data_IF_576438288576
#
_entry.id   IF_576438288576
#
_cell.length_a   1.000
_cell.length_b   1.000
_cell.length_c   1.000
_cell.angle_alpha   90.00
_cell.angle_beta   90.00
_cell.angle_gamma   90.00
#
_symmetry.space_group_name_H-M   'P 1'
#
loop_
_entity.id
_entity.type
_entity.pdbx_description
1 polymer ?
#
# COMPACT_ATOMS: atom_id res chain seq x y z
N UNK A 1 -26.78 -4.50 -15.07
CA UNK A 1 -25.40 -4.34 -15.25
C UNK A 1 -24.47 -3.08 -15.36
N UNK A 2 -23.21 -3.32 -15.06
CA UNK A 2 -22.44 -2.43 -14.34
C UNK A 2 -21.47 -2.07 -15.27
N UNK A 3 -20.38 -1.07 -15.23
CA UNK A 3 -19.27 -0.76 -16.46
C UNK A 3 -18.58 0.38 -15.83
N UNK A 4 -16.93 -0.56 -15.54
CA UNK A 4 -15.90 0.14 -15.56
C UNK A 4 -15.76 1.37 -16.99
N UNK A 5 -15.19 2.14 -16.37
CA UNK A 5 -14.66 2.88 -18.01
C UNK A 5 -13.24 3.15 -17.79
N UNK A 6 -12.28 2.87 -17.99
CA UNK A 6 -10.92 3.75 -17.83
C UNK A 6 -10.82 4.94 -18.24
N UNK A 7 -10.27 6.08 -18.05
CA UNK A 7 -10.10 7.05 -17.79
C UNK A 7 -8.33 7.38 -17.47
N UNK A 8 -7.96 8.30 -18.13
CA UNK A 8 -6.58 9.13 -18.18
C UNK A 8 -6.80 10.36 -17.05
N UNK A 9 -8.02 10.37 -16.01
CA UNK A 9 -8.59 11.17 -14.86
C UNK A 9 -8.11 11.22 -13.67
N UNK A 10 -6.78 10.10 -13.79
CA UNK A 10 -6.66 8.91 -12.71
C UNK A 10 -7.46 8.49 -11.24
N UNK A 11 -8.82 8.40 -11.82
CA UNK A 11 -9.69 6.68 -11.37
C UNK A 11 -10.87 6.67 -12.72
N UNK A 12 -11.56 5.47 -12.40
CA UNK A 12 -12.61 4.96 -13.52
C UNK A 12 -13.48 5.90 -12.74
N UNK A 13 -14.20 5.78 -14.28
CA UNK A 13 -15.63 6.47 -14.67
C UNK A 13 -16.66 5.29 -14.78
N UNK A 14 -17.75 5.03 -13.96
CA UNK A 14 -18.94 3.94 -13.19
C UNK A 14 -20.50 4.43 -14.06
N UNK A 15 -20.78 3.39 -14.42
CA UNK A 15 -21.89 3.97 -15.24
C UNK A 15 -22.99 2.01 -15.22
N UNK A 16 -24.10 2.32 -14.85
CA UNK A 16 -24.90 1.30 -14.93
C UNK A 16 -26.03 1.18 -15.94
N UNK A 17 -26.79 -0.07 -15.88
CA UNK A 17 -27.65 -0.47 -16.76
C UNK A 17 -28.74 -1.30 -16.61
N UNK A 18 -30.47 -0.92 -16.25
CA UNK A 18 -30.84 -2.41 -16.39
C UNK A 18 -30.99 -3.36 -17.06
N UNK A 19 -31.07 -2.57 -18.47
CA UNK A 19 -31.69 -3.65 -19.80
C UNK A 19 -30.04 -3.68 -21.00
N UNK A 20 -29.17 -3.29 -20.75
CA UNK A 20 -28.15 -2.97 -21.47
C UNK A 20 -27.91 -2.44 -23.06
N UNK A 21 -28.76 -1.22 -22.70
CA UNK A 21 -29.02 -0.83 -23.81
C UNK A 21 -29.22 0.69 -23.19
N UNK A 22 -29.69 1.12 -22.63
CA UNK A 22 -29.80 2.37 -22.04
C UNK A 22 -28.76 2.44 -20.65
N UNK A 23 -27.55 3.82 -20.78
CA UNK A 23 -26.62 3.81 -19.64
C UNK A 23 -26.97 4.89 -18.88
N UNK A 24 -26.84 4.86 -17.18
CA UNK A 24 -26.73 6.29 -16.58
C UNK A 24 -25.31 6.79 -16.88
N UNK A 25 -25.23 8.04 -16.98
CA UNK A 25 -24.45 8.82 -17.19
C UNK A 25 -23.21 8.64 -16.24
N UNK A 26 -22.20 8.85 -16.69
CA UNK A 26 -20.93 8.06 -16.07
C UNK A 26 -20.37 9.15 -15.16
N UNK A 27 -19.93 8.27 -14.04
CA UNK A 27 -19.49 9.52 -12.60
C UNK A 27 -18.31 8.93 -11.99
N UNK A 28 -17.60 9.95 -11.56
CA UNK A 28 -15.94 9.31 -11.01
C UNK A 28 -16.06 8.63 -9.58
N UNK A 29 -15.56 7.46 -10.27
CA UNK A 29 -15.34 5.98 -9.25
C UNK A 29 -14.04 6.24 -8.64
N UNK A 30 -13.47 4.53 -8.48
CA UNK A 30 -12.38 4.22 -7.96
C UNK A 30 -11.43 4.81 -8.35
N UNK A 31 -10.19 5.21 -7.25
CA UNK A 31 -8.95 5.70 -8.10
C UNK A 31 -8.60 4.74 -8.58
N UNK A 32 -7.60 5.12 -10.07
CA UNK A 32 -7.26 4.16 -10.76
C UNK A 32 -5.92 4.53 -11.50
N UNK A 33 -4.80 4.09 -12.28
CA UNK A 33 -3.90 4.42 -13.16
C UNK A 33 -4.93 3.92 -14.37
N UNK A 34 -4.25 5.07 -15.20
CA UNK A 34 -4.88 4.94 -16.74
C UNK A 34 -4.59 3.47 -17.05
N UNK A 35 -5.01 2.35 -16.66
CA UNK A 35 -4.85 1.01 -16.95
C UNK A 35 -6.46 0.11 -17.18
N UNK A 36 -6.63 -0.60 -17.74
CA UNK A 36 -8.02 -1.42 -17.71
C UNK A 36 -8.22 -2.00 -16.46
N UNK A 37 -9.54 -2.03 -15.86
CA UNK A 37 -9.99 -3.23 -14.78
C UNK A 37 -10.22 -4.57 -15.58
N UNK A 38 -10.56 -5.76 -14.75
CA UNK A 38 -10.40 -7.32 -14.60
C UNK A 38 -11.95 -7.47 -14.05
N UNK A 39 -12.93 -7.83 -14.11
CA UNK A 39 -14.16 -7.95 -13.61
C UNK A 39 -14.49 -9.66 -13.64
N UNK A 40 -14.47 -10.21 -12.62
CA UNK A 40 -15.15 -11.24 -12.88
C UNK A 40 -16.72 -11.68 -11.82
N UNK A 41 -17.39 -12.51 -11.80
CA UNK A 41 -18.58 -12.80 -11.37
C UNK A 41 -18.33 -13.86 -10.73
N UNK A 42 -18.47 -14.53 -9.16
CA UNK A 42 -18.23 -15.51 -8.64
C UNK A 42 -19.75 -16.16 -8.57
N UNK A 43 -19.76 -17.54 -8.49
CA UNK A 43 -21.00 -18.74 -8.59
C UNK A 43 -21.87 -18.16 -7.37
N UNK A 44 -21.26 -17.42 -6.58
CA UNK A 44 -22.38 -17.03 -5.35
C UNK A 44 -22.37 -15.92 -5.06
N UNK A 45 -22.18 -15.25 -6.33
CA UNK A 45 -23.13 -13.77 -6.81
C UNK A 45 -21.75 -12.54 -6.20
N UNK A 46 -20.91 -12.55 -5.75
CA UNK A 46 -19.94 -11.57 -5.32
C UNK A 46 -19.27 -11.24 -6.25
N UNK A 47 -18.69 -10.10 -6.55
CA UNK A 47 -17.85 -9.47 -7.67
C UNK A 47 -16.41 -9.21 -6.89
N UNK A 48 -15.06 -10.06 -8.41
CA UNK A 48 -14.18 -10.03 -8.23
C UNK A 48 -13.92 -8.18 -8.82
N UNK A 49 -12.85 -7.60 -8.69
CA UNK A 49 -12.54 -6.69 -9.57
C UNK A 49 -10.69 -6.34 -9.12
N UNK A 50 -10.19 -6.43 -10.31
CA UNK A 50 -8.19 -6.36 -10.19
C UNK A 50 -8.58 -5.34 -11.02
N UNK A 51 -7.31 -4.53 -10.48
CA UNK A 51 -7.33 -3.29 -10.76
C UNK A 51 -5.97 -2.57 -10.72
N UNK A 52 -5.07 -1.60 -10.94
CA UNK A 52 -3.93 -0.25 -10.58
C UNK A 52 -4.30 0.70 -9.59
N UNK A 53 -4.93 0.36 -8.48
CA UNK A 53 -4.92 1.79 -7.60
C UNK A 53 -3.66 2.53 -7.47
N UNK A 54 -3.02 2.49 -8.44
CA UNK A 54 -1.70 3.38 -8.48
C UNK A 54 -2.35 5.53 -8.86
N UNK A 55 -1.65 6.14 -7.51
CA UNK A 55 -1.21 7.30 -7.88
C UNK A 55 -0.29 7.59 -8.49
N UNK A 56 -0.51 9.36 -8.77
CA UNK A 56 0.91 10.16 -8.56
C UNK A 56 1.70 10.14 -9.76
N UNK A 57 1.47 8.61 -10.78
CA UNK A 57 2.62 8.96 -11.84
C UNK A 57 1.07 8.31 -12.72
N UNK A 58 1.67 8.84 -13.85
CA UNK A 58 0.84 8.19 -15.05
C UNK A 58 1.69 7.23 -16.06
N UNK A 59 0.52 6.29 -16.58
CA UNK A 59 1.42 4.90 -17.40
C UNK A 59 2.03 4.11 -16.30
N UNK A 60 2.90 3.18 -17.36
CA UNK A 60 3.63 2.57 -16.37
C UNK A 60 4.80 3.04 -15.81
N UNK A 61 5.32 3.98 -15.57
CA UNK A 61 6.37 4.48 -14.68
C UNK A 61 5.34 4.93 -13.47
N UNK A 62 4.51 4.03 -12.45
CA UNK A 62 4.59 4.20 -11.15
C UNK A 62 3.08 3.67 -10.80
N UNK A 63 2.61 3.65 -12.36
CA UNK A 63 0.91 3.12 -12.30
C UNK A 63 0.60 1.80 -12.58
N UNK A 64 1.61 1.18 -13.04
CA UNK A 64 1.53 -0.59 -13.13
C UNK A 64 2.45 -1.32 -12.40
N UNK A 65 2.72 -0.83 -11.15
CA UNK A 65 3.71 -1.67 -10.41
C UNK A 65 3.15 -2.93 -9.81
N UNK A 66 1.94 -2.44 -9.40
CA UNK A 66 1.08 -3.49 -8.54
C UNK A 66 -0.31 -3.46 -9.08
N UNK A 67 -0.82 -4.64 -8.89
CA UNK A 67 -2.04 -5.29 -9.32
C UNK A 67 -3.01 -5.26 -8.14
N UNK A 68 -3.71 -4.78 -7.67
CA UNK A 68 -4.72 -4.97 -6.43
C UNK A 68 -5.84 -5.38 -6.87
N UNK A 69 -7.08 -6.16 -5.76
CA UNK A 69 -7.90 -6.84 -5.75
C UNK A 69 -8.98 -6.37 -4.78
N UNK A 70 -10.14 -6.18 -5.56
CA UNK A 70 -11.24 -6.07 -4.36
C UNK A 70 -12.63 -6.93 -4.36
N UNK A 71 -13.65 -7.45 -3.79
CA UNK A 71 -14.57 -7.81 -3.34
C UNK A 71 -15.64 -7.08 -3.33
N UNK A 72 -16.69 -7.35 -3.91
CA UNK A 72 -18.02 -6.55 -3.94
C UNK A 72 -19.29 -7.56 -3.49
N UNK A 73 -19.98 -7.54 -3.01
CA UNK A 73 -20.99 -8.46 -2.25
C UNK A 73 -22.55 -7.35 -2.55
N UNK A 74 -22.42 -6.39 -2.97
CA UNK A 74 -23.29 -5.86 -3.27
C UNK A 74 -24.22 -5.23 -4.45
N UNK A 75 -23.54 -5.80 -5.77
CA UNK A 75 -23.60 -5.76 -6.98
C UNK A 75 -22.54 -4.14 -7.69
N UNK A 76 -21.66 -4.28 -6.90
CA UNK A 76 -20.71 -3.54 -7.04
C UNK A 76 -20.34 -1.93 -6.68
N UNK A 77 -21.43 -2.11 -5.73
CA UNK A 77 -21.79 -0.61 -4.90
C UNK A 77 -20.65 -0.30 -4.07
N UNK A 78 -20.25 -1.25 -3.43
CA UNK A 78 -19.03 -1.15 -2.50
C UNK A 78 -18.05 -2.22 -2.80
N UNK A 79 -17.07 -2.10 -2.14
CA UNK A 79 -15.73 -2.83 -2.60
C UNK A 79 -14.91 -2.79 -1.09
N UNK A 80 -14.44 -4.20 -0.90
CA UNK A 80 -13.48 -4.49 -0.05
C UNK A 80 -12.22 -5.57 -0.41
N UNK A 81 -11.49 -5.20 0.31
CA UNK A 81 -10.33 -5.76 0.33
C UNK A 81 -8.76 -4.99 0.03
N UNK A 82 -9.06 -4.84 -1.20
CA UNK A 82 -7.69 -3.29 -1.74
C UNK A 82 -6.21 -4.23 -1.48
N UNK A 83 -6.27 -5.59 -1.84
CA UNK A 83 -5.00 -5.90 -1.27
C UNK A 83 -4.21 -6.56 -2.42
N UNK A 84 -2.77 -5.76 -2.67
CA UNK A 84 -1.96 -6.27 -3.73
C UNK A 84 -1.67 -7.58 -4.13
N UNK A 85 -2.79 -8.57 -5.26
CA UNK A 85 -2.25 -9.26 -5.91
C UNK A 85 -1.20 -10.00 -6.92
N UNK A 86 -0.85 -8.64 -7.18
CA UNK A 86 0.73 -9.24 -8.10
C UNK A 86 1.19 -8.21 -8.23
N UNK A 87 2.50 -7.91 -7.98
CA UNK A 87 3.34 -6.74 -8.33
C UNK A 87 4.47 -7.57 -9.84
N UNK A 88 4.89 -6.35 -10.11
CA UNK A 88 5.95 -6.62 -11.16
C UNK A 88 7.33 -6.99 -10.75
N UNK A 89 7.57 -8.14 -11.84
CA UNK A 89 8.63 -9.04 -11.08
C UNK A 89 10.08 -8.15 -11.85
N UNK A 90 9.73 -7.36 -12.80
CA UNK A 90 10.89 -6.48 -13.35
C UNK A 90 10.59 -5.14 -12.54
N UNK A 91 10.33 -4.55 -10.92
CA UNK A 91 10.12 -3.44 -10.59
C UNK A 91 11.52 -2.96 -9.90
N UNK A 92 12.48 -3.41 -9.96
CA UNK A 92 13.25 -3.51 -9.41
C UNK A 92 14.67 -3.28 -10.19
N UNK A 93 14.46 -3.43 -11.78
CA UNK A 93 15.38 -2.95 -12.93
C UNK A 93 14.80 -1.18 -13.73
N UNK A 94 15.78 -1.16 -14.21
CA UNK A 94 15.43 0.54 -15.00
C UNK A 94 14.42 0.19 -15.90
N UNK A 95 13.57 1.33 -16.00
CA UNK A 95 12.39 1.00 -16.79
C UNK A 95 12.98 1.19 -18.26
N UNK A 96 12.29 0.32 -19.04
CA UNK A 96 13.10 0.12 -20.69
C UNK A 96 12.98 1.47 -20.88
N UNK A 97 13.69 1.54 -22.10
CA UNK A 97 13.85 2.57 -22.96
C UNK A 97 12.55 3.14 -23.81
N UNK A 98 11.76 1.66 -24.53
CA UNK A 98 10.63 2.08 -24.94
C UNK A 98 9.70 0.58 -24.56
N UNK A 99 8.21 1.13 -25.31
CA UNK A 99 7.09 -0.19 -25.09
C UNK A 99 6.75 -0.24 -23.65
N UNK A 100 5.47 -0.89 -23.52
CA UNK A 100 4.78 -1.18 -22.05
C UNK A 100 5.34 -1.91 -21.32
N UNK A 101 5.20 -2.06 -20.12
CA UNK A 101 6.03 -2.95 -18.98
C UNK A 101 4.92 -2.86 -17.71
N UNK A 102 5.50 -3.27 -17.31
CA UNK A 102 4.58 -3.37 -15.49
C UNK A 102 3.32 -4.56 -15.90
N UNK A 103 2.79 -4.23 -14.60
CA UNK A 103 1.38 -5.29 -14.36
C UNK A 103 -0.11 -4.40 -14.81
N UNK A 104 -0.27 -4.94 -15.37
CA UNK A 104 -1.97 -4.39 -16.08
C UNK A 104 -2.65 -5.60 -17.05
N UNK A 105 -4.08 -4.93 -17.53
CA UNK A 105 -4.37 -5.51 -18.52
C UNK A 105 -5.13 -6.69 -17.77
N UNK A 106 -5.49 -6.92 -16.54
CA UNK A 106 -6.13 -8.65 -15.50
C UNK A 106 -7.48 -8.53 -16.55
N UNK A 107 -7.01 -9.88 -16.93
CA UNK A 107 -7.97 -11.23 -17.45
C UNK A 107 -8.43 -11.50 -16.51
N UNK A 108 -10.12 -11.79 -16.71
CA UNK A 108 -10.35 -12.75 -14.86
C UNK A 108 -11.61 -13.43 -15.54
N UNK A 109 -11.51 -15.11 -15.32
CA UNK A 109 -12.44 -16.07 -15.23
C UNK A 109 -12.72 -16.83 -14.04
N UNK A 110 -13.58 -17.39 -14.04
CA UNK A 110 -13.93 -17.89 -12.17
C UNK A 110 -14.08 -19.30 -12.74
N UNK A 111 -13.51 -20.22 -11.52
CA UNK A 111 -13.49 -21.68 -11.76
C UNK A 111 -14.35 -22.36 -10.92
N UNK A 112 -14.91 -23.53 -11.57
CA UNK A 112 -15.68 -24.05 -10.71
C UNK A 112 -16.03 -24.44 -8.87
N UNK A 113 -14.89 -23.84 -8.46
CA UNK A 113 -14.75 -23.89 -7.02
C UNK A 113 -14.55 -22.70 -6.60
N UNK A 114 -15.17 -21.55 -7.49
CA UNK A 114 -15.04 -20.11 -6.91
C UNK A 114 -13.97 -19.27 -6.45
N UNK A 115 -13.11 -19.95 -7.19
CA UNK A 115 -11.49 -19.39 -7.95
C UNK A 115 -11.52 -18.74 -8.57
N UNK A 116 -10.84 -17.13 -8.63
CA UNK A 116 -10.44 -16.52 -9.78
C UNK A 116 -8.93 -16.97 -9.92
N UNK A 117 -9.41 -17.22 -12.08
CA UNK A 117 -7.99 -17.59 -12.55
C UNK A 117 -7.77 -16.14 -13.25
N UNK A 118 -6.77 -15.65 -13.58
CA UNK A 118 -6.57 -14.32 -13.97
C UNK A 118 -5.05 -14.15 -14.54
N UNK A 119 -4.71 -13.90 -15.80
CA UNK A 119 -3.74 -13.04 -16.81
C UNK A 119 -3.70 -11.58 -16.44
N UNK A 120 -2.42 -11.03 -16.37
CA UNK A 120 -2.10 -10.09 -16.41
C UNK A 120 -0.96 -9.57 -16.51
N UNK A 121 -0.12 -8.54 -17.01
CA UNK A 121 1.18 -8.25 -17.39
C UNK A 121 1.40 -7.27 -19.27
N UNK A 122 2.21 -6.87 -19.25
CA UNK A 122 2.90 -6.13 -20.20
C UNK A 122 3.93 -6.53 -20.62
N UNK A 123 4.14 -5.97 -21.81
CA UNK A 123 5.60 -6.66 -22.39
C UNK A 123 6.23 -7.51 -21.97
N UNK A 124 7.68 -7.74 -21.55
CA UNK A 124 8.42 -8.73 -21.23
C UNK A 124 8.14 -9.10 -19.82
N UNK A 125 7.17 -8.75 -18.91
CA UNK A 125 6.28 -9.25 -17.74
C UNK A 125 4.72 -10.09 -18.01
N UNK A 126 4.75 -11.32 -18.51
CA UNK A 126 3.30 -11.65 -18.41
C UNK A 126 3.02 -12.84 -17.23
N UNK A 127 2.19 -13.15 -16.48
CA UNK A 127 1.29 -14.43 -15.49
C UNK A 127 0.23 -14.63 -15.97
N UNK A 128 0.18 -15.64 -14.93
CA UNK A 128 -1.41 -16.21 -14.87
C UNK A 128 -1.27 -16.89 -13.25
N UNK A 129 -2.45 -16.26 -13.00
CA UNK A 129 -2.19 -16.56 -10.96
C UNK A 129 -3.87 -17.08 -10.81
N UNK A 130 -4.09 -17.82 -9.96
CA UNK A 130 -5.12 -18.57 -9.48
C UNK A 130 -5.07 -17.88 -7.84
N UNK A 131 -6.02 -17.24 -7.94
CA UNK A 131 -6.40 -16.32 -6.88
C UNK A 131 -7.86 -16.74 -6.00
N UNK A 132 -7.98 -16.80 -4.43
CA UNK A 132 -9.12 -17.45 -3.43
C UNK A 132 -9.33 -16.09 -3.06
N UNK A 133 -10.76 -15.95 -3.44
CA UNK A 133 -11.33 -14.33 -3.38
C UNK A 133 -11.74 -14.27 -1.81
N UNK A 134 -11.19 -15.19 -0.89
CA UNK A 134 -11.74 -14.77 0.61
C UNK A 134 -10.65 -14.65 0.74
N UNK A 135 -9.22 -14.40 0.77
CA UNK A 135 -7.72 -14.11 0.90
C UNK A 135 -8.27 -12.63 0.80
N UNK A 136 -8.81 -11.47 -0.20
CA UNK A 136 -9.32 -10.32 -0.26
C UNK A 136 -9.92 -10.07 0.62
N UNK A 137 -10.72 -11.00 1.54
CA UNK A 137 -11.56 -10.58 2.78
C UNK A 137 -11.18 -10.97 4.22
N UNK A 138 -9.62 -10.85 4.31
CA UNK A 138 -9.21 -11.52 5.36
C UNK A 138 -8.76 -9.78 6.26
N UNK A 139 -8.89 -9.96 7.73
CA UNK A 139 -8.57 -8.43 8.44
C UNK A 139 -7.76 -8.05 8.98
N UNK A 140 -6.75 -9.26 8.70
CA UNK A 140 -5.34 -8.62 9.63
C UNK A 140 -4.00 -9.22 8.80
N UNK A 141 -3.08 -8.42 9.13
CA UNK A 141 -2.15 -9.11 7.92
C UNK A 141 -0.52 -8.57 9.14
N UNK A 142 0.43 -9.62 8.57
CA UNK A 142 1.38 -9.51 9.54
C UNK A 142 2.92 -9.44 9.02
N UNK A 143 3.96 -8.49 8.93
CA UNK A 143 5.19 -9.11 8.68
C UNK A 143 6.45 -9.06 9.70
N UNK A 144 7.12 -10.25 9.67
CA UNK A 144 8.45 -10.01 10.75
C UNK A 144 9.85 -10.02 10.41
N UNK A 145 9.99 -10.21 8.73
CA UNK A 145 11.06 -9.99 7.89
C UNK A 145 11.60 -11.18 7.60
N UNK A 146 11.25 -12.52 8.27
CA UNK A 146 11.42 -13.96 8.14
C UNK A 146 11.77 -14.47 6.63
N UNK A 147 10.73 -13.76 5.86
CA UNK A 147 10.51 -14.37 4.52
C UNK A 147 10.78 -12.96 3.48
N UNK A 148 11.68 -11.90 4.04
CA UNK A 148 12.39 -11.24 3.17
C UNK A 148 11.57 -10.02 3.30
N UNK A 149 12.09 -9.55 1.96
CA UNK A 149 11.46 -7.80 1.78
C UNK A 149 10.27 -8.29 0.55
N UNK A 150 9.59 -9.95 0.19
CA UNK A 150 8.90 -10.55 -0.78
C UNK A 150 7.49 -8.92 -0.65
N UNK A 151 6.85 -8.71 0.59
CA UNK A 151 6.12 -8.57 0.97
C UNK A 151 5.97 -6.41 1.03
N UNK A 152 7.38 -6.14 -0.14
CA UNK A 152 7.16 -4.73 0.59
C UNK A 152 8.13 -4.63 -1.19
N UNK A 153 7.16 -2.73 -0.88
CA UNK A 153 7.93 -1.88 -2.07
C UNK A 153 9.02 -0.90 -1.50
N UNK A 154 10.27 -1.57 -2.46
CA UNK A 154 11.66 -0.60 -1.83
C UNK A 154 12.45 -0.63 -2.88
N UNK A 155 12.17 -0.69 -4.03
CA UNK A 155 12.97 -0.10 -5.50
C UNK A 155 12.99 1.15 -5.42
N UNK A 156 13.64 1.83 -6.66
CA UNK A 156 14.29 3.06 -7.04
C UNK A 156 14.99 3.99 -5.51
N UNK A 157 15.05 3.40 -4.43
CA UNK A 157 15.64 3.59 -3.15
C UNK A 157 16.76 3.47 -2.85
N UNK A 158 17.67 3.77 -1.59
CA UNK A 158 19.38 3.30 -1.36
C UNK A 158 18.96 3.44 0.45
N UNK A 159 19.43 2.70 0.89
CA UNK A 159 19.61 2.34 2.31
C UNK A 159 18.20 1.88 3.01
N UNK A 160 17.43 0.88 2.04
CA UNK A 160 16.29 0.08 2.77
C UNK A 160 16.77 -1.39 2.14
N UNK A 161 17.28 -1.97 3.41
CA UNK A 161 17.09 -3.33 2.91
C UNK A 161 17.11 -4.47 4.27
N UNK A 162 17.56 -5.55 4.37
CA UNK A 162 17.20 -6.61 5.50
C UNK A 162 18.76 -6.64 6.44
N UNK A 163 18.51 -6.29 7.43
CA UNK A 163 19.95 -6.13 8.34
C UNK A 163 19.57 -7.43 9.56
N UNK A 164 20.88 -7.36 10.05
CA UNK A 164 20.90 -8.43 11.22
C UNK A 164 19.72 -7.53 12.58
N UNK A 165 18.71 -8.39 12.64
CA UNK A 165 18.09 -8.26 14.57
C UNK A 165 19.76 -7.24 15.58
N UNK A 166 18.64 -6.42 16.03
CA UNK A 166 20.02 -5.36 16.70
C UNK A 166 20.62 -6.47 18.23
N UNK A 167 19.78 -7.10 18.89
CA UNK A 167 19.50 -8.12 20.17
C UNK A 167 19.30 -9.82 19.50
N UNK A 168 18.80 -10.10 18.66
CA UNK A 168 18.54 -11.55 18.16
C UNK A 168 19.80 -12.19 17.07
N UNK A 169 20.35 -12.86 17.49
CA UNK A 169 21.12 -13.43 16.44
C UNK A 169 20.65 -14.20 15.59
N UNK A 170 20.78 -13.89 14.07
CA UNK A 170 20.22 -14.83 13.01
C UNK A 170 18.73 -14.13 12.67
N UNK A 171 18.21 -13.17 13.43
CA UNK A 171 17.12 -12.68 13.25
C UNK A 171 17.58 -11.60 12.07
N UNK A 172 16.25 -11.27 11.45
CA UNK A 172 16.22 -10.05 10.22
C UNK A 172 15.29 -9.09 10.36
N UNK A 173 15.94 -8.19 10.37
CA UNK A 173 14.69 -6.48 10.38
C UNK A 173 15.13 -5.86 9.19
N UNK A 174 13.80 -4.95 8.83
CA UNK A 174 13.74 -3.82 7.91
C UNK A 174 14.62 -2.67 8.65
N UNK A 175 16.18 -2.42 7.69
CA UNK A 175 16.87 -1.16 7.78
C UNK A 175 16.14 -0.14 6.78
N UNK A 176 16.14 0.72 7.03
CA UNK A 176 15.69 2.40 6.60
C UNK A 176 16.70 3.27 6.73
N UNK A 177 17.21 3.66 6.02
CA UNK A 177 18.48 4.91 6.31
C UNK A 177 18.68 5.34 5.09
N UNK A 178 19.03 7.12 4.80
CA UNK A 178 19.34 7.98 3.96
C UNK A 178 21.01 7.64 3.55
N UNK A 179 21.37 6.44 3.03
CA UNK A 179 22.63 6.42 2.78
C UNK A 179 23.33 7.21 1.63
N UNK A 180 22.01 8.13 0.88
CA UNK A 180 22.54 8.89 -0.22
C UNK A 180 21.77 9.45 -0.56
N UNK A 181 22.09 11.05 -0.42
CA UNK A 181 21.19 12.28 -0.72
C UNK A 181 20.73 12.56 -1.61
N UNK A 182 21.17 11.80 -2.67
CA UNK A 182 20.21 11.99 -4.15
C UNK A 182 19.25 11.00 -4.27
N UNK A 183 19.02 9.87 -3.47
CA UNK A 183 18.11 8.59 -3.40
C UNK A 183 16.91 8.83 -2.68
N UNK A 184 16.04 9.03 -2.63
CA UNK A 184 14.77 8.39 -1.06
C UNK A 184 15.20 6.91 -0.54
N UNK A 185 14.87 7.14 0.34
CA UNK A 185 14.61 5.76 1.16
C UNK A 185 13.76 5.63 1.81
N UNK A 186 12.28 4.78 1.34
CA UNK A 186 11.38 4.77 1.17
C UNK A 186 10.80 3.05 1.24
N UNK A 187 10.04 2.81 2.13
CA UNK A 187 9.63 1.11 1.99
C UNK A 187 8.10 1.62 2.42
N UNK A 188 7.28 0.98 1.38
CA UNK A 188 5.72 0.97 0.99
C UNK A 188 5.38 -0.77 1.18
N UNK A 189 3.87 -0.70 1.99
CA UNK A 189 3.72 -2.11 2.16
C UNK A 189 1.85 -1.90 2.18
N UNK A 190 1.40 -2.83 1.44
CA UNK A 190 0.23 -3.16 1.53
C UNK A 190 -0.48 -4.26 2.35
N UNK A 191 -1.24 -3.83 3.03
CA UNK A 191 -2.55 -4.49 3.94
C UNK A 191 -3.92 -4.76 3.88
N UNK A 192 -4.59 -5.17 4.55
CA UNK A 192 -5.78 -5.37 4.08
C UNK A 192 -6.64 -4.00 4.48
N UNK A 193 -7.37 -3.63 3.37
CA UNK A 193 -7.96 -2.11 3.48
C UNK A 193 -9.02 -2.16 4.32
N UNK A 194 -9.62 -1.15 5.27
CA UNK A 194 -10.45 -0.76 6.35
C UNK A 194 -10.69 0.57 6.63
N UNK A 195 -12.04 1.01 7.01
CA UNK A 195 -12.27 2.30 7.72
C UNK A 195 -11.99 2.54 8.65
N UNK A 196 -12.13 1.71 9.62
CA UNK A 196 -10.96 1.75 10.46
C UNK A 196 -10.15 0.54 10.58
N UNK A 197 -9.30 1.10 11.76
CA UNK A 197 -8.05 -0.06 12.26
C UNK A 197 -6.71 0.28 12.69
N UNK A 198 -6.03 -0.77 13.08
CA UNK A 198 -4.36 -0.66 13.83
C UNK A 198 -3.42 -1.09 12.81
N UNK A 199 -2.25 0.17 12.87
CA UNK A 199 -0.85 -0.74 12.23
C UNK A 199 -0.13 -0.32 13.40
N UNK A 200 0.48 -1.53 13.95
CA UNK A 200 1.41 -2.22 15.18
C UNK A 200 3.05 -1.91 15.10
N UNK A 201 3.69 -1.13 15.31
CA UNK A 201 4.72 -1.51 14.49
C UNK A 201 6.21 -1.66 15.40
N UNK A 202 6.98 -2.41 15.88
CA UNK A 202 8.21 -2.35 16.52
C UNK A 202 9.05 -1.88 16.18
N UNK A 203 9.85 -0.82 16.52
CA UNK A 203 10.96 0.06 16.09
C UNK A 203 11.90 0.24 16.93
N UNK A 204 13.30 0.34 16.66
CA UNK A 204 14.43 0.89 16.82
C UNK A 204 15.07 2.02 16.11
N UNK A 205 15.08 3.19 17.16
CA UNK A 205 16.10 4.18 16.74
C UNK A 205 17.56 4.13 16.94
N UNK A 206 18.30 3.98 15.52
CA UNK A 206 19.61 3.98 15.65
C UNK A 206 20.65 5.25 16.42
N UNK A 207 21.58 5.42 17.30
CA UNK A 207 21.92 6.62 17.97
C UNK A 207 22.33 7.50 16.29
N UNK A 208 22.25 8.97 16.29
CA UNK A 208 22.51 9.16 14.91
C UNK A 208 21.33 9.31 14.00
N UNK A 209 19.80 8.77 14.15
CA UNK A 209 18.93 8.61 13.58
C UNK A 209 18.18 9.84 13.24
N UNK A 210 18.31 10.61 12.12
CA UNK A 210 17.84 11.67 11.02
C UNK A 210 16.18 11.82 10.96
N UNK A 211 15.48 11.01 11.41
CA UNK A 211 14.31 11.54 11.57
C UNK A 211 13.62 10.28 10.28
N UNK A 212 12.37 10.18 10.39
CA UNK A 212 11.59 9.72 9.40
C UNK A 212 10.08 10.42 9.65
N UNK A 213 9.18 9.75 8.63
CA UNK A 213 7.73 10.11 8.42
C UNK A 213 7.02 8.57 8.20
N UNK A 214 5.70 8.28 8.94
CA UNK A 214 5.12 7.12 9.47
C UNK A 214 3.71 7.57 8.15
N UNK A 215 3.41 7.41 7.46
CA UNK A 215 2.04 7.57 6.61
C UNK A 215 0.93 6.44 6.08
N UNK A 216 -0.05 6.98 6.10
CA UNK A 216 -1.06 5.75 5.76
C UNK A 216 -2.09 6.37 4.79
N UNK A 217 -1.94 5.36 3.97
CA UNK A 217 -2.88 5.71 2.24
C UNK A 217 -3.57 4.59 1.87
N UNK A 218 -4.58 5.01 1.00
CA UNK A 218 -5.64 4.62 0.37
C UNK A 218 -5.44 3.43 -1.45
N UNK A 219 -3.92 4.13 -1.13
CA UNK A 219 -3.43 3.78 -3.03
C UNK A 219 -1.96 3.64 -2.66
N UNK A 220 -1.40 2.85 -4.04
CA UNK A 220 0.04 2.84 -3.87
C UNK A 220 0.35 3.77 -4.80
N UNK A 221 1.62 4.46 -4.57
CA UNK A 221 2.33 5.13 -5.19
C UNK A 221 3.91 4.79 -4.70
N UNK A 222 5.04 4.42 -5.82
CA UNK A 222 6.47 4.36 -5.97
C UNK A 222 6.65 4.65 -4.34
N UNK A 223 7.88 4.22 -3.88
CA UNK A 223 9.04 4.08 -2.97
C UNK A 223 9.49 5.39 -3.80
N UNK A 224 9.94 5.93 -4.09
CA UNK A 224 10.57 6.82 -5.03
C UNK A 224 9.94 8.17 -4.43
N UNK A 225 8.10 8.24 -4.98
CA UNK A 225 8.04 9.53 -4.94
C UNK A 225 8.11 10.41 -3.54
N UNK A 226 8.35 11.34 -3.66
CA UNK A 226 8.56 12.31 -2.54
C UNK A 226 7.56 12.71 -2.11
N UNK A 227 6.73 13.38 -3.07
CA UNK A 227 5.46 14.14 -3.24
C UNK A 227 4.42 13.18 -2.50
N UNK A 228 4.14 11.83 -2.63
CA UNK A 228 3.47 11.01 -2.27
C UNK A 228 2.96 10.92 -0.68
N UNK A 229 3.67 11.78 0.19
CA UNK A 229 3.22 11.94 1.73
C UNK A 229 1.93 13.14 1.48
N UNK A 230 2.28 14.15 0.75
CA UNK A 230 1.00 14.87 0.44
C UNK A 230 -0.14 14.42 0.15
N UNK A 231 -0.24 13.22 -0.03
CA UNK A 231 -1.69 12.41 -0.75
C UNK A 231 -1.85 11.24 0.37
N UNK A 232 -1.60 11.69 1.20
CA UNK A 232 -1.34 10.40 2.54
C UNK A 232 -3.02 10.69 3.20
N UNK A 233 -3.56 9.93 3.78
CA UNK A 233 -4.64 10.15 4.80
C UNK A 233 -4.21 10.84 5.74
N UNK A 234 -3.07 10.10 6.90
CA UNK A 234 -2.60 10.35 7.65
C UNK A 234 -1.22 10.51 7.39
N UNK A 235 -0.60 11.24 8.50
CA UNK A 235 1.12 11.06 7.98
C UNK A 235 1.53 11.95 9.37
N UNK A 236 2.65 11.38 10.15
CA UNK A 236 3.22 11.40 11.72
C UNK A 236 4.64 11.04 11.43
N UNK A 237 4.78 12.77 12.28
CA UNK A 237 6.55 13.01 11.90
C UNK A 237 7.31 12.63 13.09
N UNK A 238 8.03 11.23 12.99
CA UNK A 238 9.07 10.71 13.98
C UNK A 238 10.47 11.97 13.38
N UNK A 239 11.19 13.04 14.56
CA UNK A 239 11.45 13.77 14.63
C UNK A 239 13.38 13.28 14.74
N UNK A 240 14.30 13.86 14.53
CA UNK A 240 15.80 12.99 14.29
C UNK A 240 16.02 13.39 15.91
N UNK A 241 15.23 14.09 16.78
CA UNK A 241 15.72 13.84 18.34
C UNK A 241 14.42 12.78 19.04
N UNK A 242 13.68 11.72 17.87
CA UNK A 242 12.95 10.94 18.90
C UNK A 242 11.49 11.21 18.52
N UNK A 243 11.36 12.29 18.44
CA UNK A 243 9.72 12.77 19.31
C UNK A 243 9.27 12.66 17.84
N UNK A 244 7.59 11.83 18.50
CA UNK A 244 6.55 11.64 18.14
C UNK A 244 5.28 11.98 19.07
N UNK A 245 4.43 12.89 18.39
CA UNK A 245 3.67 13.91 18.95
C UNK A 245 4.14 14.04 20.70
N UNK A 246 3.41 13.78 22.07
CA UNK A 246 3.80 14.37 22.87
C UNK A 246 4.72 13.42 23.59
N UNK A 247 5.95 12.31 23.00
CA UNK A 247 6.39 10.99 23.54
C UNK A 247 7.77 11.16 22.27
N UNK A 248 8.44 10.82 22.96
CA UNK A 248 9.88 10.12 22.63
C UNK A 248 10.33 8.63 22.67
N UNK A 249 11.09 8.59 21.31
CA UNK A 249 11.45 6.95 21.17
C UNK A 249 13.02 7.66 21.63
N UNK A 250 13.91 6.46 22.50
CA UNK A 250 15.21 6.50 23.23
C UNK A 250 16.27 5.23 21.83
N UNK A 251 16.84 5.97 21.55
CA UNK A 251 17.71 5.70 20.29
C UNK A 251 18.55 4.12 21.22
N UNK A 252 18.49 2.94 20.38
CA UNK A 252 19.55 1.85 21.21
C UNK A 252 18.47 1.09 21.65
N UNK A 253 16.98 1.28 21.79
CA UNK A 253 15.78 0.26 22.52
C UNK A 253 15.01 0.26 21.23
N UNK A 254 13.69 -1.24 21.65
CA UNK A 254 12.69 -1.20 20.96
C UNK A 254 11.58 -0.19 21.77
N UNK A 255 10.57 -0.15 20.98
CA UNK A 255 9.77 0.73 21.03
C UNK A 255 8.23 0.40 20.20
N UNK A 256 6.97 0.20 20.73
CA UNK A 256 5.97 -0.13 19.87
C UNK A 256 5.61 1.40 19.73
N UNK A 257 4.82 1.30 18.38
CA UNK A 257 4.32 2.64 18.04
C UNK A 257 3.07 1.74 17.32
N UNK A 258 1.86 2.78 17.96
CA UNK A 258 0.77 2.12 16.98
C UNK A 258 -0.18 3.19 16.41
N UNK A 259 -0.56 3.09 15.69
CA UNK A 259 -1.69 4.23 14.40
C UNK A 259 -3.01 3.64 14.38
N UNK A 260 -4.18 4.36 15.49
CA UNK A 260 -5.28 3.84 15.40
C UNK A 260 -6.10 4.70 14.61
N UNK A 261 -6.74 4.25 13.39
CA UNK A 261 -7.68 5.44 12.65
C UNK A 261 -9.00 4.66 12.74
N UNK A 262 -9.92 6.04 12.60
CA UNK A 262 -11.03 6.28 12.06
C UNK A 262 -11.49 7.14 10.90
N UNK A 263 -11.76 6.49 9.35
CA UNK A 263 -11.96 7.44 8.61
C UNK A 263 -13.39 8.32 8.87
N UNK A 264 -14.35 7.75 8.87
CA UNK A 264 -15.21 8.75 9.68
C UNK A 264 -15.35 9.61 10.66
N UNK A 265 -14.55 9.21 11.76
CA UNK A 265 -14.13 10.43 12.49
C UNK A 265 -12.82 11.41 11.76
N UNK A 266 -12.43 10.96 11.21
CA UNK A 266 -11.06 12.08 10.28
C UNK A 266 -9.81 11.61 11.31
N UNK A 267 -9.66 10.63 12.37
CA UNK A 267 -8.53 10.86 13.65
C UNK A 267 -8.21 9.38 13.34
N UNK A 268 -6.35 9.56 13.59
CA UNK A 268 -5.51 8.96 14.19
C UNK A 268 -4.74 8.87 15.40
N UNK A 269 -4.93 8.44 16.07
CA UNK A 269 -4.51 8.42 17.61
C UNK A 269 -3.10 7.99 17.45
N UNK A 270 -1.87 8.25 17.55
CA UNK A 270 -1.04 7.69 17.81
C UNK A 270 -0.29 6.91 19.36
N UNK A 271 -0.32 6.21 19.42
CA UNK A 271 0.89 5.95 20.80
C UNK A 271 1.75 5.01 20.83
N UNK A 272 2.76 5.37 21.60
CA UNK A 272 4.12 4.64 22.07
C UNK A 272 4.08 4.04 23.00
N UNK A 273 4.51 2.94 23.49
CA UNK A 273 4.60 1.93 24.68
C UNK A 273 3.23 2.25 25.24
N UNK A 274 2.11 1.71 24.65
CA UNK A 274 0.95 2.35 25.30
C UNK A 274 0.26 3.31 25.99
N UNK A 275 1.43 4.21 25.55
CA UNK A 275 0.47 5.71 26.11
C UNK A 275 0.71 6.70 24.51
N UNK A 276 -1.02 7.42 25.05
CA UNK A 276 -0.91 8.37 23.89
C UNK A 276 0.16 9.26 23.67
N UNK A 277 0.91 9.01 22.05
CA UNK A 277 1.77 10.72 21.80
C UNK A 277 0.84 11.47 21.13
N UNK A 278 -0.34 11.77 20.73
CA UNK A 278 -1.25 12.15 20.11
C UNK A 278 -2.46 11.94 19.19
N UNK A 279 -3.21 13.00 18.60
CA UNK A 279 -4.57 13.01 17.71
C UNK A 279 -3.89 13.31 15.90
N UNK A 280 -3.56 12.81 15.18
CA UNK A 280 -3.50 13.32 13.88
C UNK A 280 -5.25 12.95 13.12
N UNK A 281 -5.12 14.82 12.51
CA UNK A 281 -6.74 15.23 11.63
C UNK A 281 -6.38 14.43 10.76
N UNK A 282 -7.45 13.96 9.95
CA UNK A 282 -6.79 13.50 8.18
C UNK A 282 -6.54 14.57 7.75
N UNK A 283 -5.65 14.29 6.31
CA UNK A 283 -5.53 15.27 5.98
C UNK A 283 -6.19 15.69 4.27
N UNK A 284 -6.80 15.07 4.04
CA UNK A 284 -8.06 14.49 3.33
C UNK A 284 -9.30 13.25 3.44
N UNK A 285 -10.14 13.54 2.63
CA UNK A 285 -10.99 12.28 2.82
C UNK A 285 -10.79 10.81 2.03
N UNK A 286 -10.99 10.06 2.36
CA UNK A 286 -10.86 8.60 2.01
C UNK A 286 -11.90 7.59 2.54
N UNK A 287 -12.24 6.64 1.84
CA UNK A 287 -13.14 5.40 2.58
C UNK A 287 -12.53 4.44 3.29
N UNK A 288 -11.29 4.10 3.02
CA UNK A 288 -10.51 3.26 3.75
C UNK A 288 -8.87 3.48 3.34
N UNK A 289 -8.43 2.65 4.32
CA UNK A 289 -6.49 2.80 4.74
C UNK A 289 -6.19 1.51 4.09
N UNK A 290 -5.04 0.92 3.19
CA UNK A 290 -4.44 -0.20 3.20
C UNK A 290 -3.29 -0.12 2.66
N UNK A 291 -2.92 1.23 3.00
CA UNK A 291 -0.96 0.63 2.60
C UNK A 291 -0.50 2.07 3.97
N UNK A 292 0.70 1.22 4.35
CA UNK A 292 1.56 1.65 5.30
C UNK A 292 3.14 2.17 4.33
N UNK A 293 3.66 3.84 4.71
CA UNK A 293 5.05 4.55 3.88
C UNK A 293 5.58 4.47 5.27
N UNK A 294 7.07 4.24 4.95
CA UNK A 294 7.61 4.87 6.02
C UNK A 294 8.99 5.23 5.10
N UNK A 295 9.65 6.85 5.74
CA UNK A 295 10.01 7.25 4.66
C UNK A 295 11.19 7.75 5.25
N UNK A 296 12.56 7.99 4.93
CA UNK A 296 13.42 8.58 6.07
C UNK A 296 13.19 10.55 5.54
N UNK A 297 13.31 11.49 6.54
CA UNK A 297 13.18 12.30 6.83
C UNK A 297 14.32 13.05 6.68
N UNK A 298 15.37 12.76 6.91
CA UNK A 298 16.94 13.18 7.31
C UNK A 298 16.82 13.95 6.41
N UNK A 299 17.59 15.30 6.65
CA UNK A 299 18.22 16.94 5.57
C UNK A 299 19.25 15.72 4.60
N UNK A 300 20.28 15.15 5.63
CA UNK A 300 21.66 14.74 4.23
C UNK A 300 21.48 13.31 4.79
N UNK A 301 22.24 12.92 4.76
CA UNK A 301 23.19 11.30 4.99
C UNK A 301 22.80 10.85 6.34
N UNK A 302 21.84 9.68 6.55
CA UNK A 302 21.33 9.28 7.68
C UNK A 302 22.01 7.75 7.64
N UNK A 303 23.24 7.28 8.47
CA UNK A 303 23.35 5.76 7.90
C UNK A 303 23.19 5.26 9.07
N UNK A 304 22.19 5.71 10.19
CA UNK A 304 22.07 5.01 11.14
C UNK A 304 20.44 4.63 10.71
N UNK A 305 19.67 5.60 10.74
CA UNK A 305 18.18 5.01 10.33
C UNK A 305 17.20 4.91 11.51
N UNK A 306 16.43 4.20 10.83
CA UNK A 306 15.32 3.29 12.03
C UNK A 306 15.42 1.70 11.43
N UNK A 307 15.67 0.82 12.48
CA UNK A 307 14.96 -0.43 12.22
C UNK A 307 13.82 -0.54 12.94
N UNK A 308 12.91 -1.54 11.72
CA UNK A 308 11.22 -2.23 11.91
C UNK A 308 11.80 -3.38 12.05
N UNK A 309 11.35 -4.02 13.27
CA UNK A 309 11.34 -5.43 13.60
C UNK A 309 10.18 -6.18 13.35
N UNK A 310 9.16 -5.52 13.45
CA UNK A 310 8.08 -5.98 13.06
C UNK A 310 6.87 -5.41 12.39
N UNK A 311 5.44 -5.34 11.33
CA UNK A 311 4.14 -5.12 11.71
C UNK A 311 3.45 -5.55 11.48
N UNK A 312 2.18 -5.21 12.25
CA UNK A 312 0.66 -5.77 11.73
C UNK A 312 0.06 -5.01 11.83
N UNK A 313 -0.85 -5.45 10.82
CA UNK A 313 -2.19 -4.99 10.96
C UNK A 313 -3.54 -5.20 10.90
N UNK A 314 -4.65 -4.80 11.85
CA UNK A 314 -5.89 -4.98 12.02
C UNK A 314 -6.48 -4.10 11.61
N UNK A 315 -7.96 -4.46 10.97
CA UNK A 315 -8.61 -3.27 10.25
C UNK A 315 -10.31 -3.86 10.33
N UNK A 316 -10.83 -2.99 10.38
CA UNK A 316 -12.35 -3.51 10.32
C UNK A 316 -12.86 -2.61 9.50
N UNK A 317 -13.59 -3.47 7.99
CA UNK A 317 -14.38 -2.89 7.36
C UNK A 317 -14.94 -1.49 7.08
#
# INVERSE_FOLDING_TARGET
MYMLIRTQLGRFYESSSTDGAAWSRPRPGLPSSDSPAGLARLPDGRIVLLWNNCARYAYAYGGRHVLQGAVSTDGARTWRGFREVYRDPLRNEAAPSSGDHGTAYPVAQTTRQGKVFFSTGQGKSSVSLLLDPDWLLETRQRDDFTRGLDGWSVFGTRGVELAAHPTRKGAQVLALRRTETAWPATAVWNFPAGATGRVAMKLWLEPGFGGAAISLTDHYSVPFDLEAELHAVWSVALRADGRIGTRRLRAGSPHAVLLDWDVKAGKCRVSVDGRLAGVVESLRAAGAVGYLRLRSSAAGVDPAGLRLESVEANVAP
#
